data_IF_507973875353
#
_entry.id   IF_507973875353
#
_cell.length_a   1.000
_cell.length_b   1.000
_cell.length_c   1.000
_cell.angle_alpha   90.00
_cell.angle_beta   90.00
_cell.angle_gamma   90.00
#
_symmetry.space_group_name_H-M   'P 1'
#
loop_
_entity.id
_entity.type
_entity.pdbx_description
1 polymer ?
#
# COMPACT_ATOMS: atom_id res chain seq x y z
N UNK A 1 16.98 3.91 -16.46
CA UNK A 1 15.75 4.31 -15.32
C UNK A 1 15.14 2.93 -14.66
N UNK A 2 15.49 2.91 -13.29
CA UNK A 2 15.18 1.87 -12.34
C UNK A 2 13.77 1.89 -12.59
N UNK A 3 12.71 1.08 -12.64
CA UNK A 3 11.97 0.84 -12.76
C UNK A 3 11.27 0.82 -11.16
N UNK A 4 11.73 0.41 -10.23
CA UNK A 4 11.75 0.97 -8.60
C UNK A 4 11.61 2.17 -8.64
N UNK A 5 12.17 3.02 -9.00
CA UNK A 5 11.90 4.56 -9.32
C UNK A 5 11.08 4.70 -9.50
N UNK A 6 10.79 4.41 -10.84
CA UNK A 6 9.05 4.83 -11.49
C UNK A 6 8.13 4.44 -10.79
N UNK A 7 8.34 3.19 -9.89
CA UNK A 7 7.00 3.00 -9.47
C UNK A 7 6.48 3.42 -7.93
N UNK A 8 7.91 4.43 -7.26
CA UNK A 8 7.88 4.48 -6.13
C UNK A 8 7.82 6.21 -6.29
N UNK A 9 7.50 7.35 -7.26
CA UNK A 9 7.82 8.45 -7.58
C UNK A 9 5.83 9.48 -6.97
N UNK A 10 6.60 9.40 -5.87
CA UNK A 10 4.97 9.79 -5.06
C UNK A 10 4.55 10.87 -5.63
N UNK A 11 3.33 11.33 -5.87
CA UNK A 11 2.98 12.58 -6.53
C UNK A 11 2.82 13.54 -5.59
N UNK A 12 3.69 15.08 -6.08
CA UNK A 12 3.77 16.34 -5.08
C UNK A 12 5.00 15.90 -4.21
N UNK A 13 6.10 14.80 -4.45
CA UNK A 13 6.77 14.72 -3.68
C UNK A 13 8.30 14.64 -4.97
N UNK A 14 8.19 13.77 -5.62
CA UNK A 14 8.90 13.83 -6.43
C UNK A 14 8.82 14.04 -8.44
N UNK A 15 9.51 14.35 -9.22
CA UNK A 15 8.96 14.71 -10.67
C UNK A 15 8.53 12.83 -10.87
N UNK A 16 7.95 13.60 -12.03
CA UNK A 16 7.66 12.01 -12.90
C UNK A 16 8.57 11.52 -13.54
N UNK A 17 8.27 10.41 -13.50
CA UNK A 17 9.50 9.72 -14.06
C UNK A 17 9.09 9.18 -16.22
N UNK A 18 9.95 9.85 -17.09
CA UNK A 18 9.89 10.07 -18.54
C UNK A 18 10.43 8.09 -19.08
N UNK A 19 9.07 7.72 -19.49
CA UNK A 19 9.67 6.48 -20.04
C UNK A 19 8.80 5.75 -20.83
N UNK A 20 9.31 5.78 -22.48
CA UNK A 20 8.84 5.13 -23.48
C UNK A 20 7.43 5.74 -23.91
N UNK A 21 7.47 7.10 -23.66
CA UNK A 21 7.07 8.51 -24.10
C UNK A 21 5.66 8.58 -23.11
N UNK A 22 6.05 8.05 -22.05
CA UNK A 22 4.79 8.55 -21.03
C UNK A 22 5.70 9.27 -19.69
N UNK A 23 5.05 9.87 -18.89
CA UNK A 23 5.40 10.02 -18.05
C UNK A 23 4.44 8.91 -16.84
N UNK A 24 5.50 8.69 -15.97
CA UNK A 24 4.86 7.70 -14.76
C UNK A 24 5.47 8.59 -13.51
N UNK A 25 4.15 8.26 -12.59
CA UNK A 25 3.95 8.32 -11.23
C UNK A 25 3.86 7.10 -10.36
N UNK A 26 3.49 7.03 -9.19
CA UNK A 26 3.68 6.34 -8.25
C UNK A 26 2.52 5.31 -8.99
N UNK A 27 2.67 3.59 -8.73
CA UNK A 27 1.58 2.94 -9.21
C UNK A 27 0.62 2.48 -8.23
N UNK A 28 1.05 2.26 -6.81
CA UNK A 28 -0.56 2.99 -5.83
C UNK A 28 -1.97 3.53 -6.14
N UNK A 29 -1.49 4.74 -6.93
CA UNK A 29 -3.21 5.27 -8.05
C UNK A 29 -3.66 4.38 -8.54
N UNK A 30 -3.14 2.92 -9.03
CA UNK A 30 -3.81 2.19 -9.63
C UNK A 30 -4.15 0.93 -8.78
N UNK A 31 -3.43 0.26 -8.78
CA UNK A 31 -3.56 -0.59 -7.78
C UNK A 31 -2.20 -0.68 -6.29
N UNK A 32 -2.73 -0.48 -4.87
CA UNK A 32 -2.36 0.21 -4.41
C UNK A 32 -1.66 -1.18 -3.67
N UNK A 33 -1.96 -2.31 -3.83
CA UNK A 33 -1.50 -3.88 -3.64
C UNK A 33 -1.99 -4.66 -4.74
N UNK A 34 -0.64 -4.84 -5.19
CA UNK A 34 -0.43 -5.22 -7.06
C UNK A 34 -1.01 -7.09 -6.78
N UNK A 35 -2.19 -7.26 -6.26
CA UNK A 35 -2.49 -8.74 -6.68
C UNK A 35 -2.97 -9.25 -7.58
N UNK A 36 -3.34 -8.35 -8.14
CA UNK A 36 -3.82 -8.80 -9.77
C UNK A 36 -3.25 -9.15 -10.48
N UNK A 37 -2.15 -8.37 -10.88
CA UNK A 37 -0.70 -8.79 -11.42
C UNK A 37 -0.01 -9.94 -11.12
N UNK A 38 -0.31 -10.49 -9.52
CA UNK A 38 0.42 -11.50 -9.52
C UNK A 38 -0.40 -12.94 -10.10
N UNK A 39 -2.03 -12.65 -9.68
CA UNK A 39 -2.83 -13.77 -10.60
C UNK A 39 -2.53 -14.29 -12.01
N UNK A 40 -2.23 -12.93 -13.04
CA UNK A 40 -1.90 -12.76 -14.37
C UNK A 40 -0.93 -13.74 -14.43
N UNK A 41 0.15 -13.29 -13.65
CA UNK A 41 1.33 -14.22 -13.28
C UNK A 41 1.30 -14.98 -13.31
N UNK A 42 0.14 -16.14 -12.96
CA UNK A 42 0.06 -17.54 -12.58
C UNK A 42 0.16 -17.74 -10.83
N UNK A 43 0.42 -16.80 -9.81
CA UNK A 43 0.45 -16.99 -8.56
C UNK A 43 -1.12 -17.79 -8.48
N UNK A 44 -1.26 -19.29 -7.70
CA UNK A 44 -1.79 -19.68 -7.27
C UNK A 44 -2.45 -19.56 -5.90
N UNK A 45 -1.73 -18.88 -5.06
CA UNK A 45 -1.85 -17.96 -3.81
C UNK A 45 -1.03 -16.95 -3.80
N UNK A 46 -1.62 -15.84 -3.59
CA UNK A 46 -0.76 -14.55 -3.01
C UNK A 46 -1.20 -14.30 -1.69
N UNK A 47 -0.13 -13.68 -1.12
CA UNK A 47 0.12 -12.93 0.58
C UNK A 47 0.07 -11.74 -0.50
N UNK A 48 -0.64 -10.19 0.67
CA UNK A 48 -0.33 -9.50 0.26
C UNK A 48 0.00 -8.99 1.42
N UNK A 49 0.35 -7.21 1.65
CA UNK A 49 0.54 -6.87 2.93
C UNK A 49 -0.33 -5.32 2.57
N UNK A 50 -1.22 -5.19 3.48
CA UNK A 50 -2.12 -3.58 2.67
C UNK A 50 -1.90 -2.89 4.46
N UNK A 51 -1.48 -1.75 3.74
CA UNK A 51 -0.96 -0.58 5.15
C UNK A 51 -1.78 0.65 5.13
N UNK A 52 -2.71 0.45 4.42
CA UNK A 52 -3.64 1.75 4.11
C UNK A 52 -4.89 2.00 5.28
N UNK A 53 -4.66 3.35 5.56
CA UNK A 53 -5.67 3.63 6.84
C UNK A 53 -7.28 3.30 6.88
N UNK A 54 -7.81 2.49 7.60
CA UNK A 54 -9.27 1.89 7.43
C UNK A 54 -9.70 2.97 7.87
N UNK A 55 -9.58 3.88 9.01
CA UNK A 55 -10.26 5.10 9.27
C UNK A 55 -9.89 6.14 9.22
N UNK A 56 -9.96 6.90 8.08
CA UNK A 56 -9.51 8.88 7.79
C UNK A 56 -9.62 9.40 9.20
N UNK A 57 -8.79 9.81 9.48
CA UNK A 57 -8.84 10.70 10.47
C UNK A 57 -9.08 12.16 10.26
N UNK A 58 -10.00 12.71 11.23
CA UNK A 58 -10.32 14.45 11.10
C UNK A 58 -8.92 15.15 10.51
N UNK A 59 -8.97 16.43 9.83
CA UNK A 59 -7.69 16.77 9.48
C UNK A 59 -8.54 18.10 9.82
N UNK A 60 -8.31 18.79 10.29
CA UNK A 60 -8.35 20.49 10.52
C UNK A 60 -7.30 21.16 9.45
N UNK A 61 -6.59 20.89 9.23
CA UNK A 61 -5.74 21.52 8.25
C UNK A 61 -5.88 21.92 6.54
N UNK A 62 -6.10 23.21 6.31
CA UNK A 62 -6.70 23.07 4.78
C UNK A 62 -5.78 23.62 3.37
N UNK A 63 -4.35 23.86 3.81
CA UNK A 63 -3.37 23.84 3.20
C UNK A 63 -3.57 23.07 2.20
N UNK A 64 -2.99 23.49 0.59
CA UNK A 64 -3.09 22.60 -0.49
C UNK A 64 -2.12 21.96 -0.23
N UNK A 65 -0.81 21.23 0.55
CA UNK A 65 -0.76 20.17 0.65
C UNK A 65 -1.36 19.01 1.33
N UNK A 66 -1.63 19.56 2.82
CA UNK A 66 -2.36 18.80 3.10
C UNK A 66 -3.55 17.71 2.80
N UNK A 67 -4.14 18.96 1.52
CA UNK A 67 -5.01 18.30 0.87
C UNK A 67 -5.60 17.76 -0.20
N UNK A 68 -4.03 17.79 -0.72
CA UNK A 68 -3.29 16.71 -1.71
C UNK A 68 -2.91 15.53 -1.17
N UNK A 69 -2.39 15.26 -0.08
CA UNK A 69 -2.08 14.11 0.93
C UNK A 69 -3.09 13.80 1.28
N UNK A 70 -4.84 14.17 1.42
CA UNK A 70 -5.40 13.68 1.82
C UNK A 70 -6.42 13.21 0.73
N UNK A 71 -6.31 13.91 -0.03
CA UNK A 71 -7.31 12.81 -1.68
C UNK A 71 -6.54 12.13 -1.82
N UNK A 72 -4.71 11.98 -2.44
CA UNK A 72 -4.34 10.49 -2.22
C UNK A 72 -4.53 9.37 -1.16
N UNK A 73 -4.93 9.83 0.04
CA UNK A 73 -5.17 8.83 1.24
C UNK A 73 -6.60 8.17 1.22
N UNK A 74 -7.40 9.51 0.86
CA UNK A 74 -9.17 9.41 0.11
C UNK A 74 -8.63 7.65 -0.80
N UNK A 75 -8.13 8.14 -2.08
CA UNK A 75 -8.12 7.70 -3.35
C UNK A 75 -7.48 6.15 -2.79
N UNK A 76 -6.10 6.15 -2.04
CA UNK A 76 -5.72 4.74 -2.12
C UNK A 76 -6.44 3.84 -1.19
N UNK A 77 -6.85 4.60 0.01
CA UNK A 77 -8.21 3.63 0.92
C UNK A 77 -8.84 3.17 -0.18
N UNK A 78 -9.60 3.82 -0.53
CA UNK A 78 -11.28 3.72 -1.51
C UNK A 78 -10.51 1.93 -2.52
N UNK A 79 -9.38 2.25 -3.21
CA UNK A 79 -9.14 1.22 -3.97
C UNK A 79 -8.36 -0.08 -3.36
N UNK A 80 -7.80 -0.24 -2.33
CA UNK A 80 -7.50 -0.92 -1.49
C UNK A 80 -8.88 -1.70 -1.28
N UNK A 81 -10.00 -0.88 -0.61
CA UNK A 81 -11.47 -1.63 -0.38
C UNK A 81 -12.14 -2.09 -1.21
N UNK A 82 -11.91 -1.66 -2.55
CA UNK A 82 -12.61 -1.96 -3.87
C UNK A 82 -12.12 -3.34 -4.69
N UNK A 83 -10.92 -3.22 -3.91
CA UNK A 83 -9.96 -4.55 -4.67
C UNK A 83 -10.15 -5.99 -3.39
N UNK A 84 -10.12 -5.39 -2.20
CA UNK A 84 -10.20 -6.43 -1.50
C UNK A 84 -11.54 -6.71 -1.54
N UNK A 85 -12.84 -6.25 -2.07
CA UNK A 85 -13.53 -6.92 -2.58
C UNK A 85 -13.96 -8.16 -3.86
N UNK A 86 -12.38 -8.00 -4.44
CA UNK A 86 -12.51 -8.75 -5.62
C UNK A 86 -11.70 -9.91 -5.28
N UNK A 87 -11.09 -9.94 -3.64
CA UNK A 87 -10.15 -10.72 -3.83
C UNK A 87 -11.13 -12.30 -3.31
N UNK A 88 -10.27 -13.65 -4.10
CA UNK A 88 -10.68 -15.02 -4.02
C UNK A 88 -10.40 -15.63 -2.69
N UNK A 89 -10.48 -16.98 -2.43
CA UNK A 89 -9.82 -17.87 -1.46
C UNK A 89 -8.25 -18.14 -1.33
N UNK A 90 -7.73 -17.57 -2.60
CA UNK A 90 -6.81 -17.54 -2.90
C UNK A 90 -6.12 -16.78 -2.42
N UNK A 91 -6.20 -15.41 -2.18
CA UNK A 91 -5.73 -14.17 -1.36
C UNK A 91 -5.77 -13.89 0.17
N UNK A 92 -4.87 -13.85 0.54
CA UNK A 92 -4.48 -13.65 1.98
C UNK A 92 -3.93 -12.37 2.24
N UNK A 93 -4.83 -11.52 3.19
CA UNK A 93 -4.26 -9.97 3.68
C UNK A 93 -3.76 -10.04 4.94
N UNK A 94 -2.46 -9.53 4.76
CA UNK A 94 -1.82 -8.94 6.25
C UNK A 94 -2.22 -7.61 6.61
N UNK A 95 -2.35 -6.92 8.07
CA UNK A 95 -2.53 -5.67 7.71
C UNK A 95 -1.75 -5.50 9.39
N UNK A 96 -0.39 -4.90 9.50
CA UNK A 96 0.05 -4.37 10.41
C UNK A 96 -0.89 -3.56 11.17
N UNK A 97 -0.49 -3.31 12.17
CA UNK A 97 -1.49 -1.91 12.88
C UNK A 97 -0.12 -1.18 13.03
N UNK A 98 -0.06 -0.20 12.04
CA UNK A 98 0.70 0.71 11.88
C UNK A 98 0.77 2.30 12.91
N UNK A 99 -0.95 1.79 13.14
CA UNK A 99 -1.61 3.23 13.83
C UNK A 99 -1.93 4.40 12.78
N UNK A 100 -3.19 4.77 13.34
CA UNK A 100 -4.02 6.11 12.95
C UNK A 100 -3.22 7.08 12.24
N UNK A 101 -2.30 7.51 12.89
CA UNK A 101 -1.83 8.91 11.80
C UNK A 101 0.13 8.40 11.77
N UNK A 102 -0.42 7.64 10.36
CA UNK A 102 1.12 7.34 9.82
C UNK A 102 1.85 9.04 8.82
N UNK A 103 2.70 9.19 9.12
CA UNK A 103 2.82 10.38 7.78
C UNK A 103 4.15 9.66 7.23
N UNK A 104 4.05 9.67 6.05
CA UNK A 104 4.80 9.00 5.07
C UNK A 104 6.15 9.49 4.94
N UNK A 105 6.69 10.51 5.61
CA UNK A 105 8.25 10.93 5.72
C UNK A 105 8.37 10.40 7.22
N UNK A 106 7.96 9.56 7.74
CA UNK A 106 8.45 9.44 9.41
C UNK A 106 9.69 8.62 9.20
N UNK A 107 10.68 8.95 8.69
CA UNK A 107 11.78 7.67 8.87
C UNK A 107 12.47 7.35 10.21
N UNK A 108 12.02 8.26 10.91
CA UNK A 108 12.99 8.23 12.52
C UNK A 108 11.81 6.87 13.20
N UNK A 109 10.58 6.54 12.40
CA UNK A 109 9.80 5.30 13.35
C UNK A 109 10.07 4.16 12.42
N UNK A 110 10.89 3.99 11.41
CA UNK A 110 11.24 2.63 10.22
C UNK A 110 11.26 1.53 11.41
N UNK A 111 12.34 1.48 12.90
CA UNK A 111 12.14 0.23 13.55
C UNK A 111 11.10 -0.39 14.19
N UNK A 112 10.33 0.58 14.31
CA UNK A 112 8.71 0.10 14.91
C UNK A 112 7.42 -0.22 14.05
N UNK A 113 7.90 0.84 12.71
CA UNK A 113 6.76 -0.23 11.48
C UNK A 113 7.40 -2.00 11.01
N UNK A 114 8.95 -2.09 11.15
CA UNK A 114 9.36 -3.25 10.92
C UNK A 114 8.71 -4.11 12.09
N UNK A 115 9.10 -3.81 13.21
CA UNK A 115 8.67 -4.56 14.56
C UNK A 115 7.13 -4.92 14.30
N UNK A 116 6.41 -4.23 13.67
CA UNK A 116 5.01 -4.19 13.49
C UNK A 116 4.80 -5.27 12.79
N UNK A 117 5.26 -5.11 11.32
CA UNK A 117 4.78 -6.46 10.11
C UNK A 117 5.97 -7.37 10.71
N UNK A 118 6.51 -7.91 11.58
CA UNK A 118 7.28 -9.33 12.45
C UNK A 118 5.91 -9.56 13.15
N UNK A 119 5.21 -8.70 13.96
CA UNK A 119 4.47 -9.03 15.08
C UNK A 119 2.86 -9.67 14.23
N UNK A 120 2.59 -8.88 13.21
CA UNK A 120 1.68 -8.78 12.31
C UNK A 120 1.99 -10.89 11.96
N UNK A 121 2.82 -10.96 11.41
CA UNK A 121 3.35 -11.76 10.49
C UNK A 121 3.42 -13.21 11.47
N UNK A 122 3.84 -12.64 12.51
CA UNK A 122 4.35 -14.02 14.27
C UNK A 122 2.86 -14.65 14.44
N UNK A 123 1.79 -13.56 14.50
CA UNK A 123 0.29 -13.68 15.35
C UNK A 123 -0.41 -14.18 14.04
N UNK A 124 -0.08 -14.36 12.96
CA UNK A 124 -0.80 -15.04 12.23
C UNK A 124 0.03 -16.11 10.85
N UNK A 125 0.91 -16.39 11.70
CA UNK A 125 1.72 -17.53 11.57
C UNK A 125 0.97 -18.99 10.82
N UNK A 126 0.30 -19.21 11.93
CA UNK A 126 -0.49 -20.44 11.69
C UNK A 126 -1.52 -20.79 10.79
N UNK A 127 -2.01 -19.39 10.64
CA UNK A 127 -3.20 -18.98 9.19
C UNK A 127 -2.25 -19.11 7.85
N UNK A 128 -1.12 -18.32 7.89
CA UNK A 128 0.33 -18.00 6.73
C UNK A 128 0.46 -19.61 6.29
N UNK A 129 0.77 -20.51 7.56
CA UNK A 129 1.10 -22.02 7.22
C UNK A 129 0.38 -22.77 6.66
N UNK A 130 -1.18 -22.40 6.88
CA UNK A 130 -2.90 -23.06 6.48
C UNK A 130 -3.04 -22.98 5.50
N UNK A 131 -2.77 -21.33 4.80
CA UNK A 131 -2.73 -20.88 3.51
C UNK A 131 -2.08 -21.25 2.08
N UNK A 132 -0.75 -21.46 2.81
CA UNK A 132 0.32 -22.01 1.51
C UNK A 132 0.13 -23.58 1.63
N UNK A 133 -0.01 -24.24 2.25
CA UNK A 133 -0.38 -25.47 2.19
C UNK A 133 -1.48 -25.71 1.18
#
# INVERSE_FOLDING_TARGET
IDAVIASATYPGVFPPVKFKGRYLVDGGLIEPTPISLLQNMGAEKSIGVDLWVRKLTKHDNTNIIFVIQRTLEIMLTGLSRHEEKTYGKDVLILRPNIGSKINTFSFHKSKNYISKGQKETEENIKKIKRFVK
#
